data_IF_922674884455
#
_entry.id   IF_922674884455
#
_cell.length_a   1.000
_cell.length_b   1.000
_cell.length_c   1.000
_cell.angle_alpha   90.00
_cell.angle_beta   90.00
_cell.angle_gamma   90.00
#
_symmetry.space_group_name_H-M   'P 1'
#
loop_
_entity.id
_entity.type
_entity.pdbx_description
1 polymer ?
#
# COMPACT_ATOMS: atom_id res chain seq x y z
N UNK A 1 0.12 25.13 11.06
CA UNK A 1 0.37 24.44 10.42
C UNK A 1 0.78 23.42 9.12
N UNK A 2 1.91 22.69 9.63
CA UNK A 2 2.39 21.48 9.08
C UNK A 2 2.41 20.62 9.81
N UNK A 3 2.76 20.49 11.21
CA UNK A 3 2.23 19.33 12.30
C UNK A 3 0.65 19.29 11.91
N UNK A 4 -0.02 20.26 12.70
CA UNK A 4 -1.42 20.23 12.26
C UNK A 4 -2.19 19.01 11.06
N UNK A 5 -1.00 18.92 9.55
CA UNK A 5 -1.66 18.30 8.86
C UNK A 5 -1.21 16.68 8.71
N UNK A 6 0.29 16.23 9.69
CA UNK A 6 0.27 14.99 9.96
C UNK A 6 -0.26 14.13 11.05
N UNK A 7 -0.83 15.24 11.92
CA UNK A 7 -1.74 15.15 13.47
C UNK A 7 -2.74 14.57 12.64
N UNK A 8 -3.65 15.55 12.24
CA UNK A 8 -5.29 15.84 11.46
C UNK A 8 -4.93 14.44 10.82
N UNK A 9 -4.23 13.78 10.06
CA UNK A 9 -4.18 12.79 8.49
C UNK A 9 -4.25 11.49 9.75
N UNK A 10 -3.19 11.29 10.94
CA UNK A 10 -3.03 10.32 11.67
C UNK A 10 -3.94 9.88 12.66
N UNK A 11 -5.04 11.00 12.89
CA UNK A 11 -5.96 11.32 14.25
C UNK A 11 -7.21 10.19 13.08
N UNK A 12 -7.05 11.14 11.32
CA UNK A 12 -8.18 10.20 10.79
C UNK A 12 -8.23 8.83 10.87
N UNK A 13 -6.73 8.38 10.44
CA UNK A 13 -6.88 6.48 10.29
C UNK A 13 -6.70 6.25 11.72
N UNK A 14 -6.47 6.52 12.69
CA UNK A 14 -6.62 5.84 14.41
C UNK A 14 -8.35 6.20 14.53
N UNK A 15 -9.04 6.64 14.15
CA UNK A 15 -10.54 6.91 14.18
C UNK A 15 -10.73 6.08 13.49
N UNK A 16 -10.49 6.13 12.35
CA UNK A 16 -11.24 4.61 11.26
C UNK A 16 -10.64 3.27 11.72
N UNK A 17 -9.06 3.44 12.36
CA UNK A 17 -8.96 1.87 13.19
C UNK A 17 -9.81 1.57 14.36
N UNK A 18 -10.06 2.77 15.30
CA UNK A 18 -10.72 2.56 16.28
C UNK A 18 -12.58 2.22 16.07
N UNK A 19 -12.83 2.68 15.31
CA UNK A 19 -14.34 2.08 14.09
C UNK A 19 -13.87 0.69 14.23
N UNK A 20 -13.42 0.18 13.51
CA UNK A 20 -13.47 -0.83 12.79
C UNK A 20 -12.73 -2.26 14.15
N UNK A 21 -12.28 -1.63 15.04
CA UNK A 21 -11.73 -2.28 16.33
C UNK A 21 -12.44 -3.28 16.61
N UNK A 22 -13.68 -3.49 16.67
CA UNK A 22 -15.27 -4.08 17.52
C UNK A 22 -15.36 -5.20 16.55
N UNK A 23 -14.94 -5.24 15.45
CA UNK A 23 -15.25 -6.42 14.48
C UNK A 23 -13.47 -7.11 14.05
N UNK A 24 -12.45 -6.51 14.73
CA UNK A 24 -11.40 -6.77 14.08
C UNK A 24 -11.18 -6.62 12.40
N UNK A 25 -11.73 -5.62 11.97
CA UNK A 25 -11.83 -4.92 10.55
C UNK A 25 -11.49 -3.50 10.26
N UNK A 26 -9.98 -4.11 9.76
CA UNK A 26 -9.06 -2.69 9.44
C UNK A 26 -9.32 -1.90 7.95
N UNK A 27 -9.15 -0.21 8.26
CA UNK A 27 -9.86 0.22 6.83
C UNK A 27 -9.39 -0.58 5.87
N UNK A 28 -8.18 -0.89 5.11
CA UNK A 28 -7.62 -1.91 4.47
C UNK A 28 -7.95 -3.17 4.51
N UNK A 29 -8.48 -4.00 5.35
CA UNK A 29 -9.76 -5.02 4.66
C UNK A 29 -10.69 -5.20 3.72
N UNK A 30 -10.70 -6.05 3.29
CA UNK A 30 -11.90 -6.18 2.20
C UNK A 30 -11.75 -5.32 0.58
N UNK A 31 -10.45 -4.72 0.61
CA UNK A 31 -10.06 -3.97 -0.16
C UNK A 31 -10.21 -4.13 -1.61
N UNK A 32 -10.39 -5.69 -2.26
CA UNK A 32 -10.70 -6.25 -2.84
C UNK A 32 -11.61 -5.80 -3.96
N UNK A 33 -12.73 -6.29 -3.32
CA UNK A 33 -13.97 -5.15 -3.75
C UNK A 33 -14.07 -3.90 -4.45
N UNK A 34 -12.79 -3.39 -3.80
CA UNK A 34 -12.47 -2.01 -4.06
C UNK A 34 -11.89 -1.62 -5.53
N UNK A 35 -11.02 -2.39 -5.24
CA UNK A 35 -9.53 -2.28 -6.02
C UNK A 35 -8.45 -1.51 -4.98
N UNK A 36 -7.08 -1.79 -5.61
CA UNK A 36 -6.48 -0.21 -5.55
C UNK A 36 -6.51 1.00 -5.93
N UNK A 37 -6.62 2.09 -5.39
CA UNK A 37 -6.94 3.38 -5.53
C UNK A 37 -6.01 3.49 -6.57
N UNK A 38 -7.06 4.46 -7.79
CA UNK A 38 -5.91 4.42 -8.76
C UNK A 38 -7.07 5.76 -9.63
N UNK A 39 -5.55 7.01 -10.26
CA UNK A 39 -5.84 7.96 -10.97
C UNK A 39 -6.26 7.79 -11.68
N UNK A 40 -7.84 8.33 -12.28
CA UNK A 40 -8.46 7.59 -13.56
C UNK A 40 -7.60 8.19 -15.03
N UNK A 41 -6.88 9.49 -14.99
CA UNK A 41 -6.69 10.11 -15.89
C UNK A 41 -5.56 9.76 -15.91
N UNK A 42 -4.56 9.69 -15.13
CA UNK A 42 -3.01 8.84 -15.65
C UNK A 42 -3.17 7.65 -15.52
N UNK A 43 -3.82 6.50 -14.73
CA UNK A 43 -3.98 5.15 -15.09
C UNK A 43 -3.31 4.66 -13.65
N UNK A 44 -2.65 6.10 -12.62
CA UNK A 44 -1.45 5.50 -11.85
C UNK A 44 -2.07 5.04 -10.96
N UNK A 45 -2.02 3.98 -10.25
CA UNK A 45 -2.09 3.41 -8.38
C UNK A 45 -1.59 5.06 -7.73
N UNK A 46 -2.58 5.35 -6.90
CA UNK A 46 -1.95 5.90 -5.65
C UNK A 46 -1.43 4.87 -4.40
N UNK A 47 -0.74 5.65 -3.57
CA UNK A 47 0.49 5.01 -3.27
C UNK A 47 0.74 5.26 -2.05
N UNK A 48 1.44 4.33 -1.10
CA UNK A 48 1.39 4.60 0.28
C UNK A 48 0.48 5.32 1.48
N UNK A 49 0.47 6.28 2.09
CA UNK A 49 -0.21 6.73 2.81
C UNK A 49 -1.45 7.32 2.13
N UNK A 50 -1.48 7.86 0.82
CA UNK A 50 -2.63 7.80 0.00
C UNK A 50 -3.50 6.70 0.04
N UNK A 51 -3.36 5.20 -0.41
CA UNK A 51 -4.15 4.49 -0.24
C UNK A 51 -4.97 4.14 0.99
N UNK A 52 -4.24 4.37 2.08
CA UNK A 52 -5.06 4.04 3.01
C UNK A 52 -6.45 5.32 3.38
N UNK A 53 -5.86 6.32 3.14
CA UNK A 53 -6.84 7.54 3.58
C UNK A 53 -7.78 7.27 2.37
N UNK A 54 -7.48 6.54 0.80
CA UNK A 54 -8.33 6.40 -0.33
C UNK A 54 -9.82 5.34 0.63
N UNK A 55 -9.14 4.65 0.81
CA UNK A 55 -9.48 3.07 1.75
C UNK A 55 -10.42 3.54 2.69
N UNK A 56 -10.16 4.04 3.44
CA UNK A 56 -10.79 4.76 4.64
C UNK A 56 -12.08 5.49 4.13
N UNK A 57 -11.61 6.60 3.26
CA UNK A 57 -12.92 7.15 3.19
C UNK A 57 -13.97 6.48 2.19
N UNK A 58 -13.72 5.19 1.07
CA UNK A 58 -14.36 4.49 0.11
C UNK A 58 -15.27 3.69 1.32
N UNK A 59 -14.61 3.33 2.54
CA UNK A 59 -15.39 2.20 3.31
C UNK A 59 -16.30 2.89 4.21
N UNK A 60 -16.08 4.28 4.51
CA UNK A 60 -16.50 5.06 5.36
C UNK A 60 -18.22 5.53 4.41
N UNK A 61 -17.13 5.89 3.10
CA UNK A 61 -18.95 6.42 2.43
C UNK A 61 -19.60 5.14 1.49
N UNK A 62 -18.68 3.87 1.36
CA UNK A 62 -19.61 2.98 0.81
C UNK A 62 -18.74 3.10 -0.69
N UNK A 63 -18.33 3.60 -1.31
CA UNK A 63 -17.44 3.75 -2.59
C UNK A 63 -17.14 2.49 -2.80
N UNK A 64 -17.93 2.01 -3.89
CA UNK A 64 -17.22 0.67 -4.90
C UNK A 64 -16.34 0.67 -5.87
N UNK A 65 -15.80 1.93 -6.47
CA UNK A 65 -14.84 2.18 -7.24
C UNK A 65 -13.71 2.57 -6.62
N UNK A 66 -12.67 2.16 -7.27
CA UNK A 66 -11.43 2.41 -7.22
C UNK A 66 -10.79 3.29 -7.76
N UNK A 67 -11.60 4.18 -8.65
CA UNK A 67 -11.14 5.43 -9.22
C UNK A 67 -11.64 6.32 -8.58
N UNK A 68 -10.77 7.14 -9.04
CA UNK A 68 -10.29 8.92 -8.22
C UNK A 68 -9.76 10.10 -9.03
N UNK A 69 -10.02 10.94 -8.97
CA UNK A 69 -9.48 12.34 -9.58
C UNK A 69 -10.01 13.73 -9.10
N UNK A 70 -9.12 14.68 -9.36
CA UNK A 70 -9.53 16.21 -9.00
C UNK A 70 -10.56 16.57 -9.28
N UNK A 71 -10.97 17.93 -8.98
CA UNK A 71 -12.10 18.00 -9.78
C UNK A 71 -12.30 18.58 -11.18
N UNK A 72 -10.76 19.46 -11.36
CA UNK A 72 -10.22 19.06 -12.51
C UNK A 72 -10.41 18.53 -14.05
N UNK A 73 -9.54 17.16 -13.23
CA UNK A 73 -9.61 15.60 -13.87
C UNK A 73 -10.92 15.35 -14.24
N UNK A 74 -11.92 15.44 -13.37
CA UNK A 74 -13.54 15.08 -13.82
C UNK A 74 -14.15 15.77 -14.66
N UNK A 75 -14.06 17.16 -14.69
CA UNK A 75 -14.26 18.06 -16.06
C UNK A 75 -13.53 17.72 -17.34
N UNK A 76 -12.48 17.28 -17.28
CA UNK A 76 -11.83 17.12 -18.30
C UNK A 76 -11.98 16.06 -19.31
N UNK A 77 -12.83 15.07 -18.26
CA UNK A 77 -13.55 13.89 -18.79
C UNK A 77 -14.66 14.38 -18.46
N UNK A 78 -15.45 15.20 -19.14
CA UNK A 78 -16.56 15.51 -19.04
C UNK A 78 -18.06 14.92 -18.02
N UNK A 79 -17.29 14.90 -17.11
CA UNK A 79 -17.90 14.28 -15.66
C UNK A 79 -17.85 15.82 -14.29
N UNK A 80 -18.93 15.65 -13.82
CA UNK A 80 -19.51 17.08 -12.78
C UNK A 80 -19.48 16.45 -11.23
N UNK A 81 -18.17 16.61 -10.88
CA UNK A 81 -18.61 16.49 -8.87
C UNK A 81 -19.95 17.20 -8.42
N UNK A 82 -20.90 16.56 -7.73
CA UNK A 82 -22.02 16.47 -7.83
C UNK A 82 -22.31 17.85 -6.27
N UNK A 83 -23.16 18.74 -6.64
CA UNK A 83 -22.80 19.78 -5.23
C UNK A 83 -22.95 19.10 -3.92
N UNK A 84 -22.27 19.87 -2.90
CA UNK A 84 -22.39 19.53 -1.69
C UNK A 84 -21.61 18.59 -1.08
N UNK A 85 -20.66 17.53 -2.36
CA UNK A 85 -19.66 16.61 -2.69
C UNK A 85 -18.89 16.97 -1.63
N UNK A 86 -17.95 16.00 -0.64
CA UNK A 86 -16.77 16.08 -0.17
C UNK A 86 -15.49 15.54 -0.74
N UNK A 87 -14.14 16.36 -0.87
CA UNK A 87 -13.23 15.73 -1.45
C UNK A 87 -12.71 15.21 -0.10
N UNK A 88 -11.75 14.40 -1.20
CA UNK A 88 -10.96 13.23 0.26
C UNK A 88 -9.39 13.68 -0.21
N UNK A 89 -8.85 13.92 1.40
CA UNK A 89 -7.41 15.06 0.85
C UNK A 89 -6.45 13.84 0.52
N UNK A 90 -5.68 14.38 -0.65
CA UNK A 90 -4.47 13.28 -0.80
C UNK A 90 -2.87 14.01 -0.39
N UNK A 91 -2.19 13.75 -0.26
CA UNK A 91 -0.77 14.11 -0.27
C UNK A 91 -0.06 13.93 -1.68
N UNK A 92 0.98 14.96 -1.81
CA UNK A 92 2.09 14.64 -2.92
C UNK A 92 2.97 15.46 -2.18
N UNK A 93 4.43 14.28 -1.91
CA UNK A 93 5.79 14.81 -2.06
C UNK A 93 6.51 15.60 -2.67
N UNK A 94 7.13 16.82 -2.73
CA UNK A 94 7.50 17.51 -3.11
C UNK A 94 9.12 18.01 -2.55
N UNK A 95 10.31 17.66 -3.67
CA UNK A 95 11.49 18.71 -2.75
C UNK A 95 11.12 20.02 -2.61
N UNK A 96 11.89 20.74 -1.32
CA UNK A 96 12.27 21.91 -1.45
C UNK A 96 12.74 22.59 -2.05
N UNK A 97 12.27 23.35 -2.95
CA UNK A 97 13.78 24.19 -3.53
C UNK A 97 14.43 24.83 -2.62
N UNK A 98 15.66 24.71 -2.34
CA UNK A 98 16.45 25.87 -1.90
C UNK A 98 16.74 26.91 -2.42
N UNK A 99 16.34 28.12 -2.16
CA UNK A 99 16.55 29.43 -2.72
C UNK A 99 18.62 29.52 -2.14
N UNK A 100 19.55 29.06 -2.97
CA UNK A 100 20.85 29.26 -2.37
C UNK A 100 21.08 31.13 -1.66
N UNK A 101 20.58 31.07 -0.28
CA UNK A 101 21.47 31.89 0.47
C UNK A 101 22.69 31.46 1.07
N UNK A 102 23.72 31.68 0.68
CA UNK A 102 25.00 31.05 0.78
C UNK A 102 25.21 31.55 2.12
N UNK A 103 25.43 30.34 3.35
CA UNK A 103 26.34 30.21 4.11
C UNK A 103 26.99 28.95 4.54
N UNK A 104 28.01 29.17 5.38
CA UNK A 104 28.61 27.87 5.28
C UNK A 104 28.47 26.81 6.27
N UNK A 105 28.95 25.72 5.74
CA UNK A 105 29.59 24.78 7.14
C UNK A 105 28.83 23.75 7.50
N UNK A 106 28.64 22.84 7.10
CA UNK A 106 28.89 21.70 7.17
C UNK A 106 28.97 20.26 5.79
N UNK A 107 29.69 19.26 5.72
CA UNK A 107 29.92 18.35 4.62
C UNK A 107 28.44 17.19 5.19
N UNK A 108 27.37 17.52 5.45
CA UNK A 108 26.45 16.52 5.69
C UNK A 108 25.96 16.47 3.98
N UNK A 109 25.51 15.37 3.42
CA UNK A 109 24.80 14.69 1.91
C UNK A 109 23.63 15.87 2.47
N UNK A 110 23.63 17.07 1.73
CA UNK A 110 22.24 17.60 1.89
C UNK A 110 21.11 17.29 1.53
N UNK A 111 20.29 16.06 2.55
CA UNK A 111 19.13 15.17 2.31
C UNK A 111 18.03 16.49 1.95
N UNK A 112 17.95 15.99 0.58
CA UNK A 112 16.96 17.33 -0.10
C UNK A 112 15.01 17.01 0.51
N UNK A 113 15.29 18.38 1.32
CA UNK A 113 13.62 18.05 2.16
C UNK A 113 12.74 18.00 1.30
N UNK A 114 12.00 17.07 1.72
CA UNK A 114 10.50 16.77 1.09
C UNK A 114 9.33 17.52 1.69
N UNK A 115 8.39 18.11 1.35
CA UNK A 115 7.75 18.64 2.01
C UNK A 115 6.11 18.48 0.99
N UNK A 116 5.12 17.44 1.90
CA UNK A 116 4.14 16.96 1.53
C UNK A 116 2.95 18.26 1.29
N UNK A 117 2.46 18.07 -0.25
CA UNK A 117 1.20 19.01 -0.83
C UNK A 117 -0.07 18.71 -0.69
N UNK A 118 -0.81 18.79 0.23
CA UNK A 118 -2.36 18.35 0.01
C UNK A 118 -2.87 18.44 -1.58
N UNK A 119 -3.46 17.65 -1.60
CA UNK A 119 -4.67 17.55 -2.35
C UNK A 119 -6.14 17.07 -2.27
N UNK A 120 -6.77 17.46 -3.32
CA UNK A 120 -8.56 16.97 -2.71
C UNK A 120 -8.79 16.28 -4.49
N UNK A 121 -9.33 14.82 -3.94
CA UNK A 121 -9.77 14.24 -5.08
C UNK A 121 -11.01 13.95 -4.81
N UNK A 122 -12.09 13.13 -5.73
CA UNK A 122 -13.59 13.02 -5.42
C UNK A 122 -13.25 11.15 -6.28
N UNK A 123 -13.88 10.41 -5.54
CA UNK A 123 -14.38 8.97 -6.80
C UNK A 123 -15.48 9.06 -7.80
N UNK A 124 -15.31 8.08 -7.99
CA UNK A 124 -16.21 7.96 -9.46
C UNK A 124 -17.49 8.19 -8.93
N UNK A 125 -18.15 7.42 -7.93
CA UNK A 125 -19.48 7.79 -7.06
C UNK A 125 -19.53 8.64 -6.45
N UNK A 126 -18.74 9.69 -6.90
CA UNK A 126 -19.28 11.18 -6.34
C UNK A 126 -19.57 11.97 -7.73
N UNK A 127 -19.52 11.62 -9.12
CA UNK A 127 -19.56 12.21 -10.38
C UNK A 127 -20.56 12.05 -11.04
N UNK A 128 -21.65 13.04 -11.85
CA UNK A 128 -22.41 12.30 -12.95
C UNK A 128 -21.77 12.79 -14.59
N UNK A 129 -22.30 12.14 -15.16
CA UNK A 129 -22.25 12.30 -16.51
C UNK A 129 -20.90 11.52 -16.66
N UNK A 130 -20.27 10.29 -15.93
CA UNK A 130 -18.87 9.59 -16.30
C UNK A 130 -19.23 7.84 -16.65
N UNK A 131 -19.77 7.44 -17.89
CA UNK A 131 -19.84 6.15 -18.19
C UNK A 131 -18.68 5.36 -18.12
N UNK A 132 -18.61 4.42 -17.10
CA UNK A 132 -17.54 3.48 -16.86
C UNK A 132 -17.54 2.64 -18.32
N UNK A 133 -16.52 2.76 -19.28
CA UNK A 133 -16.07 1.64 -20.23
C UNK A 133 -15.54 0.66 -19.24
N UNK A 134 -16.53 -0.53 -19.41
CA UNK A 134 -16.38 -1.79 -18.89
C UNK A 134 -14.96 -2.30 -19.81
N UNK A 135 -13.55 -2.15 -19.13
CA UNK A 135 -12.52 -3.41 -19.22
C UNK A 135 -13.25 -4.65 -19.08
N UNK A 136 -12.83 -5.66 -20.46
CA UNK A 136 -12.72 -6.57 -20.26
C UNK A 136 -11.80 -7.32 -19.70
N UNK A 137 -11.72 -7.59 -18.01
CA UNK A 137 -10.70 -8.15 -17.19
C UNK A 137 -10.05 -9.13 -17.85
N UNK A 138 -8.64 -9.81 -17.66
CA UNK A 138 -8.16 -11.07 -18.34
C UNK A 138 -8.90 -12.08 -17.77
N UNK A 139 -9.07 -13.58 -18.93
CA UNK A 139 -9.91 -14.61 -18.27
C UNK A 139 -8.95 -15.27 -17.46
N UNK A 140 -8.05 -15.06 -16.93
CA UNK A 140 -7.41 -16.05 -15.88
C UNK A 140 -7.96 -15.30 -14.44
N UNK A 141 -7.90 -16.12 -13.96
CA UNK A 141 -9.11 -15.87 -12.24
C UNK A 141 -8.27 -15.35 -11.41
N UNK A 142 -8.50 -14.28 -10.24
CA UNK A 142 -7.22 -14.03 -9.71
C UNK A 142 -6.60 -14.35 -8.82
N UNK A 143 -7.14 -15.96 -8.25
CA UNK A 143 -6.64 -16.89 -7.45
C UNK A 143 -4.94 -17.60 -8.82
N UNK A 144 -5.45 -17.77 -9.46
CA UNK A 144 -4.43 -18.32 -10.04
C UNK A 144 -2.86 -17.59 -10.57
N UNK A 145 -3.52 -16.48 -10.71
CA UNK A 145 -2.60 -14.88 -10.52
C UNK A 145 -1.50 -15.10 -9.81
N UNK A 146 -2.48 -15.30 -8.16
CA UNK A 146 -1.96 -15.07 -6.84
C UNK A 146 -1.07 -16.02 -6.93
N UNK A 147 -1.03 -17.03 -7.28
CA UNK A 147 -0.58 -18.52 -6.89
C UNK A 147 0.84 -18.63 -7.93
N UNK A 148 0.70 -17.95 -9.24
CA UNK A 148 1.65 -17.42 -10.05
C UNK A 148 2.85 -16.56 -9.31
N UNK A 149 2.43 -15.72 -8.77
CA UNK A 149 3.08 -14.53 -8.01
C UNK A 149 3.47 -15.05 -7.45
N UNK A 150 3.03 -15.56 -6.04
CA UNK A 150 3.96 -15.96 -4.86
C UNK A 150 5.02 -17.01 -5.07
N UNK A 151 4.90 -17.63 -6.41
CA UNK A 151 5.84 -19.19 -6.65
C UNK A 151 6.70 -18.50 -7.59
N UNK A 152 6.63 -17.18 -8.07
CA UNK A 152 7.73 -16.32 -8.43
C UNK A 152 8.96 -15.71 -7.22
N UNK A 153 8.31 -15.60 -6.20
CA UNK A 153 9.35 -15.19 -5.04
C UNK A 153 10.32 -16.15 -4.83
N UNK A 154 11.24 -14.92 -4.56
CA UNK A 154 12.45 -16.15 -4.28
C UNK A 154 12.96 -16.14 -2.70
N UNK A 155 11.64 -16.31 -1.51
CA UNK A 155 11.90 -16.66 -0.39
C UNK A 155 11.73 -17.82 -0.32
N UNK A 156 12.79 -18.91 0.93
CA UNK A 156 12.53 -19.95 1.13
C UNK A 156 11.21 -20.03 1.90
N UNK A 157 10.16 -21.07 1.43
CA UNK A 157 8.98 -20.72 2.01
C UNK A 157 8.93 -22.64 2.51
N UNK A 158 8.71 -23.20 3.75
CA UNK A 158 8.31 -23.96 3.76
C UNK A 158 6.98 -24.88 4.47
N UNK A 159 6.41 -25.55 3.33
CA UNK A 159 4.85 -25.64 3.84
C UNK A 159 4.66 -26.64 4.52
N UNK A 160 4.02 -26.91 5.86
CA UNK A 160 3.14 -28.15 7.03
C UNK A 160 3.58 -28.00 7.92
N UNK A 161 3.83 -26.54 8.59
CA UNK A 161 4.24 -26.04 9.90
C UNK A 161 2.98 -25.84 10.82
N UNK A 162 2.65 -26.14 12.12
CA UNK A 162 1.57 -25.27 13.05
C UNK A 162 1.06 -23.80 12.90
N UNK A 163 2.10 -23.06 12.47
CA UNK A 163 2.56 -21.58 12.61
C UNK A 163 2.82 -20.77 11.15
N UNK A 164 2.52 -19.62 10.84
CA UNK A 164 2.54 -19.02 9.84
C UNK A 164 3.90 -18.06 10.63
N UNK A 165 5.13 -17.84 9.81
CA UNK A 165 5.96 -16.79 10.55
C UNK A 165 7.09 -16.81 9.48
N UNK A 166 7.92 -15.68 10.05
CA UNK A 166 9.39 -15.69 8.43
C UNK A 166 9.94 -15.80 10.44
N UNK A 167 11.51 -16.76 10.09
CA UNK A 167 12.39 -17.04 10.65
C UNK A 167 13.91 -15.85 9.72
N UNK A 168 14.11 -14.77 10.74
CA UNK A 168 15.10 -13.88 10.40
C UNK A 168 16.42 -14.17 10.14
N UNK A 169 16.68 -15.81 11.10
CA UNK A 169 17.77 -16.25 11.43
C UNK A 169 18.13 -17.53 10.11
N UNK A 170 17.01 -17.93 9.96
CA UNK A 170 17.10 -19.26 8.66
C UNK A 170 16.83 -18.63 7.69
N UNK A 171 16.47 -17.24 7.36
CA UNK A 171 16.09 -16.73 6.07
C UNK A 171 15.01 -17.35 5.35
N UNK A 172 14.18 -18.08 6.40
CA UNK A 172 12.45 -18.43 5.73
C UNK A 172 11.66 -18.55 6.15
N UNK A 173 10.48 -18.66 5.34
CA UNK A 173 8.81 -18.26 5.56
C UNK A 173 8.60 -19.67 5.65
N UNK A 174 8.15 -19.67 6.98
CA UNK A 174 7.31 -20.95 7.59
C UNK A 174 5.70 -20.29 7.30
N UNK A 175 5.06 -21.65 6.76
CA UNK A 175 3.53 -21.84 6.45
C UNK A 175 3.08 -22.77 6.70
N UNK A 176 1.57 -22.72 7.39
CA UNK A 176 0.95 -23.68 7.36
C UNK A 176 0.52 -24.54 6.10
N UNK A 177 -0.29 -26.08 5.53
CA UNK A 177 -0.30 -26.83 4.82
C UNK A 177 -1.82 -25.53 4.33
N UNK A 178 -1.93 -25.48 2.88
CA UNK A 178 -3.22 -24.67 2.13
C UNK A 178 -4.39 -24.71 2.59
N UNK A 179 -4.49 -26.70 2.91
CA UNK A 179 -6.32 -26.98 3.49
C UNK A 179 -5.98 -27.14 5.34
N UNK A 180 -5.09 -26.18 5.95
CA UNK A 180 -5.56 -25.41 7.12
C UNK A 180 -6.55 -24.03 6.91
N UNK A 181 -6.13 -23.58 6.01
CA UNK A 181 -7.32 -22.23 5.68
C UNK A 181 -8.13 -22.03 5.46
N UNK A 182 -9.15 -20.88 5.58
CA UNK A 182 -10.58 -21.26 4.81
C UNK A 182 -10.74 -20.69 3.62
N UNK A 183 -10.05 -20.19 3.49
CA UNK A 183 -9.74 -19.77 1.84
C UNK A 183 -8.55 -19.45 1.05
N UNK A 184 -8.47 -19.32 -0.12
CA UNK A 184 -7.04 -19.04 -0.99
C UNK A 184 -7.10 -17.57 -0.55
N UNK A 185 -7.60 -16.93 -0.64
CA UNK A 185 -7.51 -15.52 -0.22
C UNK A 185 -6.90 -15.26 1.32
N UNK A 186 -7.38 -15.72 2.31
CA UNK A 186 -6.74 -16.04 3.84
C UNK A 186 -5.51 -16.79 3.57
N UNK A 187 -4.87 -17.51 3.15
CA UNK A 187 -3.68 -18.21 2.97
C UNK A 187 -2.75 -17.39 1.94
N UNK A 188 -2.79 -16.28 0.78
CA UNK A 188 -2.80 -15.65 0.79
C UNK A 188 -2.15 -13.91 1.09
N UNK A 189 -2.55 -13.51 1.74
CA UNK A 189 -3.12 -12.54 3.30
C UNK A 189 -1.92 -13.07 3.82
N UNK A 190 -1.23 -14.07 4.44
CA UNK A 190 -0.65 -14.49 5.51
C UNK A 190 0.41 -14.61 4.79
N UNK A 191 0.51 -15.24 3.86
CA UNK A 191 1.77 -15.22 2.60
C UNK A 191 2.37 -13.86 2.48
N UNK A 192 1.69 -13.33 1.87
CA UNK A 192 1.69 -11.75 1.80
C UNK A 192 2.59 -11.11 3.12
N UNK A 193 1.69 -11.30 4.19
CA UNK A 193 2.22 -10.74 5.26
C UNK A 193 3.77 -11.45 5.65
N UNK A 194 3.95 -12.36 6.07
CA UNK A 194 5.26 -12.87 6.52
C UNK A 194 6.35 -13.02 5.15
N UNK A 195 5.68 -12.75 3.46
CA UNK A 195 6.75 -12.23 2.43
C UNK A 195 6.93 -10.72 2.75
N UNK A 196 6.24 -10.06 3.74
CA UNK A 196 6.22 -8.41 3.81
C UNK A 196 7.71 -8.61 4.75
N UNK A 197 7.39 -9.03 5.94
CA UNK A 197 8.43 -9.38 7.16
C UNK A 197 9.94 -9.68 6.41
N UNK A 198 9.57 -11.01 5.46
CA UNK A 198 11.02 -11.42 4.81
C UNK A 198 11.59 -10.42 3.96
N UNK A 199 11.00 -9.02 3.46
CA UNK A 199 11.33 -8.42 2.62
C UNK A 199 12.64 -7.17 3.48
N UNK A 200 12.14 -7.17 5.10
CA UNK A 200 12.94 -6.50 5.79
C UNK A 200 14.33 -6.66 6.39
N UNK A 201 14.59 -8.08 5.92
CA UNK A 201 15.97 -8.47 6.38
C UNK A 201 17.60 -7.56 5.87
N UNK A 202 18.47 -8.02 6.09
CA UNK A 202 19.55 -6.80 5.79
C UNK A 202 19.89 -7.09 4.27
N UNK A 203 19.69 -8.14 3.89
CA UNK A 203 20.27 -8.17 2.08
C UNK A 203 19.37 -7.92 1.59
N UNK A 204 18.11 -7.56 1.70
CA UNK A 204 16.59 -6.57 0.93
C UNK A 204 17.10 -5.55 1.32
N UNK A 205 15.83 -5.19 1.95
CA UNK A 205 15.40 -3.56 2.07
C UNK A 205 15.83 -2.66 3.37
N UNK A 206 16.50 -4.00 4.22
CA UNK A 206 17.22 -3.30 5.33
C UNK A 206 16.62 -2.63 6.23
N UNK A 207 15.31 -3.41 6.61
CA UNK A 207 14.36 -2.25 7.26
C UNK A 207 14.56 -2.16 9.28
N UNK A 208 15.44 -1.71 8.99
CA UNK A 208 15.79 -1.21 10.68
C UNK A 208 14.95 0.29 11.47
N UNK A 209 14.23 -0.58 12.46
CA UNK A 209 13.32 0.90 13.38
C UNK A 209 13.87 0.77 14.70
N UNK A 210 15.09 0.26 14.98
CA UNK A 210 15.53 0.04 16.25
C UNK A 210 15.71 1.62 17.15
N UNK A 211 16.15 2.24 16.28
CA UNK A 211 16.14 3.85 15.99
C UNK A 211 15.40 4.81 17.20
N UNK A 212 14.34 5.20 15.89
CA UNK A 212 13.38 6.00 16.21
C UNK A 212 12.13 5.12 16.76
N UNK A 213 11.40 3.92 16.56
CA UNK A 213 10.97 3.38 17.69
C UNK A 213 11.00 2.55 18.69
N UNK A 214 12.42 2.20 19.14
CA UNK A 214 13.04 1.94 20.20
C UNK A 214 12.30 0.52 20.56
N UNK A 215 11.24 0.22 21.72
CA UNK A 215 10.14 -0.80 22.13
C UNK A 215 9.41 -0.63 21.50
N UNK A 216 9.01 0.13 20.68
CA UNK A 216 8.25 -0.07 19.86
C UNK A 216 8.35 -0.51 18.37
N UNK A 217 9.76 -0.64 18.15
CA UNK A 217 10.16 -1.44 16.87
C UNK A 217 9.02 -2.40 16.23
N UNK A 218 9.03 -3.46 16.94
CA UNK A 218 8.09 -4.59 16.84
C UNK A 218 6.49 -4.36 16.25
N UNK A 219 5.97 -3.89 17.40
CA UNK A 219 4.98 -3.12 16.94
C UNK A 219 4.83 -2.32 15.39
N UNK A 220 5.26 -1.75 15.32
CA UNK A 220 5.77 -1.16 13.75
C UNK A 220 5.97 -1.91 12.93
N UNK A 221 6.69 -2.84 13.01
CA UNK A 221 7.18 -3.77 12.07
C UNK A 221 6.12 -4.93 11.72
N UNK A 222 5.00 -5.08 12.68
CA UNK A 222 3.88 -5.65 12.68
C UNK A 222 2.61 -4.78 11.88
N UNK A 223 2.71 -3.72 11.92
CA UNK A 223 1.96 -2.46 11.27
C UNK A 223 2.55 -2.16 9.81
N UNK A 224 3.83 -2.52 9.25
CA UNK A 224 4.23 -2.61 7.72
C UNK A 224 4.16 -3.73 7.49
N UNK A 225 4.15 -5.01 8.14
CA UNK A 225 3.80 -6.27 7.40
C UNK A 225 2.35 -6.52 6.93
N UNK A 226 1.50 -5.47 8.08
CA UNK A 226 -0.14 -5.95 7.66
C UNK A 226 -0.10 -4.78 6.42
N UNK A 227 0.26 -3.80 6.36
CA UNK A 227 0.29 -2.88 5.88
C UNK A 227 0.78 -2.97 4.02
N UNK A 228 2.02 -3.97 3.88
CA UNK A 228 2.30 -4.34 2.83
C UNK A 228 1.39 -5.45 2.29
N UNK A 229 1.19 -6.63 3.56
CA UNK A 229 -0.06 -7.36 2.71
C UNK A 229 -1.05 -7.26 2.31
N UNK A 230 -1.51 -5.88 2.67
CA UNK A 230 -3.25 -5.25 2.52
C UNK A 230 -2.67 -4.78 0.92
N UNK A 231 -1.57 -4.35 0.87
CA UNK A 231 -1.31 -3.43 -0.56
C UNK A 231 -0.67 -4.43 -1.37
N UNK A 232 -0.29 -5.65 -1.25
CA UNK A 232 0.42 -6.84 -2.02
C UNK A 232 -1.29 -7.35 -2.72
N UNK A 233 -1.59 -7.76 -1.94
CA UNK A 233 -3.11 -8.60 -2.26
C UNK A 233 -4.00 -7.58 -2.88
N UNK A 234 -4.12 -6.35 -2.62
CA UNK A 234 -4.69 -5.55 -3.78
C UNK A 234 -4.36 -5.46 -5.02
N UNK A 235 -3.15 -5.33 -4.83
CA UNK A 235 -2.16 -5.30 -6.27
C UNK A 235 -2.93 -6.54 -7.17
N UNK A 236 -2.92 -7.74 -6.49
CA UNK A 236 -3.36 -9.17 -7.02
C UNK A 236 -4.99 -9.11 -6.91
N UNK A 237 -5.69 -8.15 -6.96
CA UNK A 237 -7.27 -8.59 -7.14
C UNK A 237 -7.57 -9.46 -5.82
N UNK A 238 -6.76 -9.80 -4.95
CA UNK A 238 -7.46 -10.50 -3.97
C UNK A 238 -7.90 -9.61 -2.74
N UNK A 239 -9.02 -10.24 -1.61
CA UNK A 239 -9.64 -9.95 -0.96
C UNK A 239 -8.72 -9.77 0.16
N UNK A 240 -8.53 -8.97 0.74
CA UNK A 240 -7.05 -8.97 2.09
C UNK A 240 -8.97 -9.21 2.98
N UNK A 241 -7.65 -10.25 3.82
CA UNK A 241 -8.86 -10.86 5.17
C UNK A 241 -8.34 -10.87 6.53
N UNK A 242 -9.48 -9.86 7.31
CA UNK A 242 -8.95 -10.59 8.28
C UNK A 242 -7.76 -11.75 9.50
N UNK A 243 -6.58 -11.75 9.78
CA UNK A 243 -6.39 -12.71 10.67
C UNK A 243 -6.67 -12.85 12.07
N UNK A 244 -7.01 -13.62 12.25
CA UNK A 244 -7.69 -13.79 14.02
C UNK A 244 -6.75 -13.70 15.29
N UNK A 245 -4.99 -13.81 14.75
CA UNK A 245 -4.57 -13.37 15.55
C UNK A 245 -4.07 -11.80 15.84
N UNK A 246 -4.46 -11.01 15.14
CA UNK A 246 -4.25 -9.36 14.93
C UNK A 246 -4.75 -8.57 16.46
N UNK A 247 -5.58 -9.27 17.14
CA UNK A 247 -6.15 -8.05 18.20
C UNK A 247 -5.30 -7.70 19.17
N UNK A 248 -4.09 -8.58 19.65
CA UNK A 248 -3.29 -7.37 20.52
C UNK A 248 -2.21 -6.46 19.87
N UNK A 249 -2.32 -6.57 18.55
CA UNK A 249 -0.95 -5.34 17.87
C UNK A 249 -2.11 -4.15 17.31
N UNK A 250 -3.84 -4.34 17.22
CA UNK A 250 -3.84 -3.20 17.19
C UNK A 250 -4.11 -2.06 18.36
N UNK A 251 -3.73 -2.64 19.84
CA UNK A 251 -3.62 -1.80 20.56
C UNK A 251 -2.36 -1.40 20.65
N UNK A 252 -1.31 -1.97 20.50
CA UNK A 252 0.04 -1.49 20.05
C UNK A 252 0.09 -0.63 19.19
N UNK A 253 -0.41 -0.95 17.71
CA UNK A 253 -0.60 0.52 16.40
C UNK A 253 -0.83 1.46 17.41
N UNK A 254 -2.16 1.69 18.17
CA UNK A 254 -3.20 2.53 18.56
C UNK A 254 -2.07 3.41 19.38
N UNK A 255 -1.41 3.11 20.10
CA UNK A 255 -0.43 3.47 20.83
C UNK A 255 1.02 3.98 20.50
N UNK A 256 1.78 3.51 19.37
CA UNK A 256 2.49 3.79 18.64
C UNK A 256 1.94 5.37 17.28
N UNK A 257 0.78 5.07 16.96
CA UNK A 257 0.13 6.12 16.46
C UNK A 257 -0.49 7.96 17.22
N UNK A 258 -0.82 7.06 18.36
CA UNK A 258 -1.11 8.13 19.09
C UNK A 258 0.14 9.05 19.75
N UNK A 259 1.30 7.67 19.76
CA UNK A 259 2.71 8.83 20.01
C UNK A 259 3.27 9.47 19.27
N UNK A 260 3.56 9.38 18.10
CA UNK A 260 4.31 10.06 16.90
C UNK A 260 3.06 10.38 15.67
N UNK A 261 2.60 11.48 14.96
CA UNK A 261 1.94 11.88 13.64
C UNK A 261 2.79 11.59 12.99
N UNK A 262 4.08 11.14 12.87
CA UNK A 262 4.33 10.78 11.23
C UNK A 262 4.65 8.88 11.72
N UNK A 263 4.09 8.23 12.71
CA UNK A 263 4.71 7.02 12.67
C UNK A 263 3.82 6.56 10.97
N UNK A 264 2.11 6.65 10.94
CA UNK A 264 1.40 5.94 9.98
C UNK A 264 1.77 5.67 8.47
N UNK A 265 2.57 7.51 8.37
CA UNK A 265 3.09 7.92 7.11
C UNK A 265 4.76 6.89 7.00
N UNK A 266 5.21 6.62 7.98
CA UNK A 266 6.60 5.76 7.85
C UNK A 266 6.31 4.56 7.36
N UNK A 267 4.91 4.14 8.18
CA UNK A 267 4.36 2.48 7.89
C UNK A 267 4.24 2.19 6.74
N UNK A 268 3.62 3.36 5.85
CA UNK A 268 2.98 3.00 4.74
C UNK A 268 4.27 2.90 3.57
N UNK A 269 4.86 4.09 3.99
CA UNK A 269 6.26 3.96 3.20
C UNK A 269 6.96 2.73 2.98
N UNK A 270 7.21 2.33 4.21
CA UNK A 270 8.03 1.12 4.31
C UNK A 270 7.21 -0.18 3.84
N UNK A 271 5.68 -0.64 3.72
CA UNK A 271 5.37 -1.50 3.32
C UNK A 271 4.86 -0.85 1.88
N UNK A 272 5.19 0.13 1.39
CA UNK A 272 4.93 0.14 -0.07
C UNK A 272 5.93 -0.29 -0.45
N UNK A 273 7.05 0.07 0.09
CA UNK A 273 8.64 -0.06 -0.44
C UNK A 273 9.02 -2.16 -0.16
N UNK A 274 7.95 -2.50 0.36
CA UNK A 274 7.92 -4.27 0.51
C UNK A 274 7.18 -4.52 -0.57
N UNK A 275 5.92 -3.88 -1.03
CA UNK A 275 5.14 -4.40 -1.61
C UNK A 275 5.46 -4.17 -2.98
N UNK A 276 6.33 -3.18 -3.38
CA UNK A 276 7.32 -2.96 -4.85
C UNK A 276 8.23 -3.90 -4.63
N UNK A 277 8.99 -4.02 -3.74
CA UNK A 277 10.06 -5.59 -3.95
C UNK A 277 8.89 -6.37 -4.47
N UNK A 278 8.44 -6.95 -4.04
CA UNK A 278 7.56 -7.83 -4.04
C UNK A 278 7.08 -8.19 -5.80
N UNK A 279 6.42 -7.39 -6.60
CA UNK A 279 5.70 -7.02 -7.67
C UNK A 279 7.18 -6.73 -8.72
N UNK A 280 8.08 -5.78 -8.08
CA UNK A 280 9.29 -5.95 -9.10
C UNK A 280 9.91 -7.14 -9.11
N UNK A 281 10.00 -7.52 -8.22
CA UNK A 281 10.77 -9.57 -8.07
C UNK A 281 9.83 -10.09 -9.09
N UNK A 282 8.32 -9.79 -9.61
CA UNK A 282 7.73 -10.84 -10.38
C UNK A 282 7.75 -10.16 -12.26
N UNK A 283 8.21 -8.87 -11.87
CA UNK A 283 8.45 -8.18 -13.31
C UNK A 283 9.67 -8.29 -13.62
N UNK A 284 10.97 -9.00 -13.11
CA UNK A 284 12.56 -8.78 -13.68
C UNK A 284 12.29 -10.69 -13.88
N UNK A 285 11.26 -11.66 -13.64
CA UNK A 285 11.46 -12.89 -14.19
C UNK A 285 10.29 -13.19 -15.44
N UNK A 286 9.84 -12.22 -16.15
CA UNK A 286 8.74 -11.84 -16.94
C UNK A 286 9.84 -11.79 -17.91
N UNK A 287 10.36 -10.67 -17.78
CA UNK A 287 11.23 -10.49 -18.75
C UNK A 287 12.18 -11.33 -19.14
N UNK A 288 12.84 -11.96 -17.83
CA UNK A 288 13.79 -13.33 -18.61
C UNK A 288 13.43 -14.20 -19.34
N UNK A 289 11.81 -14.53 -19.07
CA UNK A 289 11.37 -15.42 -20.31
C UNK A 289 11.12 -15.00 -21.43
N UNK A 290 10.79 -13.48 -21.72
CA UNK A 290 10.38 -12.96 -22.61
C UNK A 290 11.45 -12.83 -23.77
N UNK A 291 12.70 -12.68 -23.14
CA UNK A 291 13.75 -12.15 -23.85
C UNK A 291 14.94 -13.72 -24.70
N UNK A 292 13.87 -14.32 -25.55
CA UNK A 292 14.16 -15.00 -26.62
C UNK A 292 13.21 -15.42 -28.23
N UNK A 293 13.04 -14.06 -28.36
CA UNK A 293 12.71 -14.29 -29.96
C UNK A 293 13.42 -12.82 -30.60
N UNK A 294 14.56 -12.63 -31.86
CA UNK A 294 14.36 -11.56 -32.65
C UNK A 294 13.55 -10.83 -32.82
N UNK A 295 14.42 -9.14 -32.75
CA UNK A 295 14.01 -8.11 -33.65
C UNK A 295 12.86 -7.10 -33.38
N UNK A 296 13.15 -5.59 -33.90
CA UNK A 296 12.50 -4.25 -33.58
C UNK A 296 11.77 -3.97 -32.72
N UNK A 297 12.54 -2.37 -32.61
CA UNK A 297 12.52 -1.05 -32.68
C UNK A 297 11.24 -0.30 -32.35
N UNK A 298 11.12 1.00 -32.04
CA UNK A 298 11.44 1.60 -30.89
C UNK A 298 10.69 2.97 -30.29
N UNK A 299 10.73 3.79 -29.09
CA UNK A 299 10.15 4.91 -29.21
C UNK A 299 8.69 5.56 -29.04
N UNK A 300 8.10 5.74 -27.91
CA UNK A 300 7.33 6.87 -27.30
C UNK A 300 7.97 7.42 -26.29
N UNK A 301 8.63 8.35 -25.61
CA UNK A 301 8.50 9.16 -24.67
C UNK A 301 7.85 10.28 -25.28
N UNK A 302 7.52 11.14 -24.02
CA UNK A 302 7.04 12.50 -23.71
C UNK A 302 5.80 12.66 -23.39
N UNK A 303 4.74 12.81 -22.82
CA UNK A 303 3.96 13.87 -22.22
C UNK A 303 3.87 14.27 -20.91
N UNK A 304 4.21 15.15 -20.48
CA UNK A 304 4.34 15.66 -18.82
C UNK A 304 2.94 16.46 -18.59
#
# INVERSE_FOLDING_TARGET
MKADLYQRITDEIVAAIEAGTAEFHMPWYNCASIGSPKNIVTGRPYRGINTLLLWAEARHRGFKSAKWATYRQWMQLGAQVRKGERATTVLLWKPVEKRMDLDEGNGQPDRQRMFARAFRVFNMAQVDSYEEVALQHPAIAPIERADAFFRAQSANIWEGSDSAFYDPHADMISMPSFGAFVSAEAYYSVLAHELTHWTGAKIRLDRDLSGRFGSDAYAMEELIAELGAAFTVSHLELASKPRTDHAPYIASWLRVLGNDPRAIFTAASRAQAAADYLIGAEQNKVGRHEFRSDGLLPALEQAV
#
